data_IF_694704257588
#
_entry.id   IF_694704257588
#
_cell.length_a   1.000
_cell.length_b   1.000
_cell.length_c   1.000
_cell.angle_alpha   90.00
_cell.angle_beta   90.00
_cell.angle_gamma   90.00
#
_symmetry.space_group_name_H-M   'P 1'
#
loop_
_entity.id
_entity.type
_entity.pdbx_description
1 polymer ?
#
# COMPACT_ATOMS: atom_id res chain seq x y z
N UNK A 1 -22.53 1.95 -23.36
CA UNK A 1 -21.18 1.37 -23.16
C UNK A 1 -20.73 2.20 -22.20
N UNK A 2 -20.19 1.16 -20.88
CA UNK A 2 -20.06 1.80 -19.27
C UNK A 2 -18.37 2.60 -19.19
N UNK A 3 -18.73 3.65 -19.02
CA UNK A 3 -17.25 4.44 -18.77
C UNK A 3 -16.68 3.60 -17.73
N UNK A 4 -15.29 2.94 -18.56
CA UNK A 4 -14.81 2.17 -18.32
C UNK A 4 -13.53 2.55 -16.87
N UNK A 5 -13.35 2.25 -15.78
CA UNK A 5 -12.85 2.32 -14.42
C UNK A 5 -11.27 2.50 -15.13
N UNK A 6 -10.52 3.22 -15.42
CA UNK A 6 -9.27 3.53 -16.07
C UNK A 6 -8.35 3.80 -14.59
N UNK A 7 -7.90 2.81 -14.51
CA UNK A 7 -6.89 2.25 -13.34
C UNK A 7 -5.53 3.41 -13.75
N UNK A 8 -5.09 4.51 -13.23
CA UNK A 8 -3.21 4.34 -13.18
C UNK A 8 -2.71 4.31 -12.22
N UNK A 9 -1.47 3.60 -12.28
CA UNK A 9 -0.31 3.07 -12.10
C UNK A 9 0.16 3.37 -11.19
N UNK A 10 0.34 5.23 -11.60
CA UNK A 10 1.12 6.23 -10.65
C UNK A 10 0.67 6.62 -9.76
N UNK A 11 -0.65 6.66 -9.89
CA UNK A 11 -1.48 6.89 -8.28
C UNK A 11 -1.81 5.90 -7.99
N UNK A 12 -2.07 4.92 -8.41
CA UNK A 12 -1.75 3.61 -6.97
C UNK A 12 -0.51 3.59 -5.80
N UNK A 13 0.97 3.74 -7.40
CA UNK A 13 2.19 4.47 -6.47
C UNK A 13 1.84 5.79 -5.55
N UNK A 14 1.25 6.55 -5.99
CA UNK A 14 1.34 7.48 -4.57
C UNK A 14 0.62 7.71 -3.98
N UNK A 15 -0.60 6.76 -3.74
CA UNK A 15 -1.55 6.61 -2.57
C UNK A 15 -0.69 5.61 -1.92
N UNK A 16 -0.21 4.61 -2.18
CA UNK A 16 0.81 3.64 -1.15
C UNK A 16 2.05 4.34 -0.61
N UNK A 17 2.35 5.39 -1.03
CA UNK A 17 3.00 6.20 -0.84
C UNK A 17 2.60 7.20 0.41
N UNK A 18 1.72 7.40 0.39
CA UNK A 18 0.43 8.11 1.68
C UNK A 18 0.18 7.30 2.16
N UNK A 19 -0.30 6.25 2.25
CA UNK A 19 -0.70 4.99 3.36
C UNK A 19 0.72 4.88 3.69
N UNK A 20 1.67 4.44 3.57
CA UNK A 20 3.05 4.35 3.82
C UNK A 20 3.82 5.61 5.10
N UNK A 21 3.63 6.92 4.46
CA UNK A 21 3.73 8.12 5.53
C UNK A 21 2.44 7.83 6.79
N UNK A 22 1.47 7.43 6.33
CA UNK A 22 0.03 7.17 7.73
C UNK A 22 0.43 6.06 8.44
N UNK A 23 1.49 4.82 8.25
CA UNK A 23 2.07 4.35 8.98
C UNK A 23 2.93 4.62 9.56
N UNK A 24 3.59 5.42 9.25
CA UNK A 24 4.71 6.02 9.99
C UNK A 24 4.62 6.72 11.51
N UNK A 25 3.54 7.28 11.12
CA UNK A 25 3.34 8.38 12.34
C UNK A 25 2.37 7.13 13.00
N UNK A 26 1.48 6.00 12.70
CA UNK A 26 0.96 5.36 13.57
C UNK A 26 1.83 4.30 14.10
N UNK A 27 2.89 4.02 13.72
CA UNK A 27 3.91 3.34 14.16
C UNK A 27 4.54 4.14 15.11
N UNK A 28 4.54 5.21 15.44
CA UNK A 28 5.39 6.43 16.32
C UNK A 28 4.46 6.54 17.65
N UNK A 29 3.49 5.95 16.97
CA UNK A 29 2.24 6.41 18.04
C UNK A 29 2.65 5.01 18.70
N UNK A 30 2.57 3.97 18.41
CA UNK A 30 2.34 2.36 19.15
C UNK A 30 3.67 2.43 20.01
N UNK A 31 4.66 3.39 19.24
CA UNK A 31 5.91 3.14 20.23
C UNK A 31 6.30 4.55 21.65
N UNK A 32 5.13 5.24 20.95
CA UNK A 32 5.35 6.12 22.29
C UNK A 32 4.07 6.00 23.05
N UNK A 33 3.18 5.01 22.92
CA UNK A 33 1.69 4.16 23.74
C UNK A 33 2.59 3.09 24.45
N UNK A 34 3.98 2.16 24.01
CA UNK A 34 4.24 1.29 24.93
C UNK A 34 5.18 1.33 25.62
N UNK A 35 5.81 2.76 25.57
CA UNK A 35 6.66 3.59 26.60
C UNK A 35 5.51 3.86 27.17
N UNK A 36 4.69 4.32 27.24
CA UNK A 36 3.71 4.68 28.42
C UNK A 36 3.16 3.80 29.63
N UNK A 37 2.69 2.96 28.61
CA UNK A 37 2.18 1.82 29.33
C UNK A 37 3.34 1.01 30.12
N UNK A 38 4.40 0.75 29.57
CA UNK A 38 5.51 0.26 30.77
C UNK A 38 6.34 1.30 31.47
N UNK A 39 6.02 1.98 31.89
CA UNK A 39 6.74 3.53 32.68
C UNK A 39 6.28 3.39 33.68
N UNK A 40 5.92 3.08 34.82
CA UNK A 40 5.45 3.07 35.77
C UNK A 40 5.75 4.68 36.61
N UNK A 41 6.88 5.18 36.56
CA UNK A 41 6.83 6.64 36.73
C UNK A 41 6.56 7.48 35.87
N UNK A 42 6.11 7.61 34.64
CA UNK A 42 5.57 8.27 33.80
C UNK A 42 4.33 8.87 34.66
N UNK A 43 4.25 8.87 35.54
CA UNK A 43 3.23 9.43 36.66
C UNK A 43 3.83 10.13 37.73
N UNK A 44 3.67 11.43 38.11
CA UNK A 44 3.89 11.77 39.47
C UNK A 44 3.63 11.12 40.81
N UNK A 45 4.30 11.62 41.75
CA UNK A 45 3.96 10.81 43.27
C UNK A 45 2.81 10.68 43.52
N UNK A 46 1.88 11.64 42.91
CA UNK A 46 0.69 11.78 43.63
C UNK A 46 -0.21 10.66 42.72
N UNK A 47 -0.51 10.83 41.74
CA UNK A 47 -0.98 9.43 40.52
C UNK A 47 -0.86 8.50 40.91
N UNK A 48 1.06 8.10 41.64
CA UNK A 48 1.10 6.81 41.69
C UNK A 48 0.57 6.33 43.30
N UNK A 49 0.03 7.23 43.97
CA UNK A 49 -0.58 6.88 45.64
C UNK A 49 -1.70 6.54 45.44
N UNK A 50 -2.00 7.07 44.26
CA UNK A 50 -3.81 6.30 43.64
C UNK A 50 -3.93 5.44 43.09
N UNK A 51 -2.93 5.06 42.65
CA UNK A 51 -2.88 3.60 42.07
C UNK A 51 -3.34 3.92 40.64
N UNK A 52 -2.96 5.02 39.88
CA UNK A 52 -3.30 5.49 38.63
C UNK A 52 -2.40 4.48 37.82
N UNK A 53 -1.53 3.96 37.80
CA UNK A 53 -0.59 3.47 36.64
C UNK A 53 -1.15 1.89 36.27
N UNK A 54 -1.50 1.14 37.60
CA UNK A 54 -2.06 0.05 37.96
C UNK A 54 -3.23 0.07 37.54
N UNK A 55 -4.71 0.95 37.77
CA UNK A 55 -5.78 0.89 37.01
C UNK A 55 -5.67 1.31 35.22
N UNK A 56 -4.48 2.23 34.95
CA UNK A 56 -4.81 2.11 34.14
C UNK A 56 -3.65 1.11 32.34
N UNK A 57 -3.01 0.32 33.36
CA UNK A 57 -2.06 -0.40 32.54
C UNK A 57 -3.07 -1.08 31.11
N UNK A 58 -4.12 -1.92 31.69
CA UNK A 58 -4.42 -2.83 31.14
C UNK A 58 -5.78 -2.07 29.28
N UNK A 59 -5.96 -0.69 30.01
CA UNK A 59 -6.57 0.29 28.64
C UNK A 59 -5.81 0.58 28.01
N UNK A 60 -4.55 0.97 28.58
CA UNK A 60 -3.13 1.40 27.89
C UNK A 60 -2.31 0.36 26.85
N UNK A 61 -2.06 -0.53 27.24
CA UNK A 61 -1.61 -1.98 26.22
C UNK A 61 -2.72 -2.21 25.49
N UNK A 62 -4.09 -2.36 25.92
CA UNK A 62 -5.33 -2.48 24.32
C UNK A 62 -5.27 -1.47 23.76
N UNK A 63 -4.86 0.04 23.86
CA UNK A 63 -4.91 0.88 22.72
C UNK A 63 -3.96 0.66 22.28
N UNK A 64 -2.73 0.50 22.71
CA UNK A 64 -1.26 0.01 22.17
C UNK A 64 -1.13 -1.08 21.44
N UNK A 65 -1.94 -1.77 21.56
CA UNK A 65 -2.27 -3.04 20.37
C UNK A 65 -3.38 -2.68 19.55
N UNK A 66 -4.33 -2.17 20.11
CA UNK A 66 -5.13 -1.63 18.40
C UNK A 66 -4.10 -0.61 17.48
N UNK A 67 -3.35 0.28 18.21
CA UNK A 67 -2.53 0.66 17.28
C UNK A 67 -1.68 0.25 16.63
N UNK A 68 -1.03 -0.75 16.76
CA UNK A 68 0.10 -1.74 15.79
C UNK A 68 -1.00 -2.46 15.02
N UNK A 69 -2.11 -2.84 15.21
CA UNK A 69 -2.96 -3.73 14.29
C UNK A 69 -3.25 -2.63 13.19
N UNK A 70 -3.71 -1.70 13.46
CA UNK A 70 -3.74 -0.73 12.47
C UNK A 70 -2.76 -0.44 11.61
N UNK A 71 -1.41 -0.06 12.21
CA UNK A 71 -0.28 -0.13 11.29
C UNK A 71 0.18 -1.29 10.53
N UNK A 72 -0.31 -2.62 11.01
CA UNK A 72 0.04 -3.68 9.84
C UNK A 72 -0.81 -3.54 9.00
N UNK A 73 -1.82 -3.36 9.48
CA UNK A 73 -3.07 -3.44 8.31
C UNK A 73 -2.88 -2.25 7.32
N UNK A 74 -2.03 -1.31 7.42
CA UNK A 74 -1.75 -0.35 7.09
C UNK A 74 -0.75 -0.31 5.93
N UNK A 75 0.29 -1.13 6.53
CA UNK A 75 1.58 -2.11 5.86
C UNK A 75 1.17 -2.96 4.65
N UNK A 76 0.09 -3.95 5.21
CA UNK A 76 -0.76 -4.46 3.82
C UNK A 76 -1.31 -4.01 2.67
N UNK A 77 -2.17 -3.05 2.97
CA UNK A 77 -3.01 -1.98 2.22
C UNK A 77 -1.83 -1.50 1.26
N UNK A 78 -0.97 -0.89 1.42
CA UNK A 78 0.18 -0.31 0.66
C UNK A 78 1.13 -1.30 -0.11
N UNK A 79 1.37 -2.55 0.37
CA UNK A 79 1.97 -3.70 -0.05
C UNK A 79 1.08 -3.95 -1.85
N UNK A 80 -0.38 -4.30 -1.37
CA UNK A 80 -1.50 -4.84 -1.88
C UNK A 80 -1.55 -3.65 -3.38
N UNK A 81 -1.34 -2.43 -2.65
CA UNK A 81 -1.61 -1.38 -3.66
C UNK A 81 -0.31 -1.14 -4.78
N UNK A 82 1.05 -1.37 -4.12
CA UNK A 82 1.97 -1.43 -4.92
C UNK A 82 2.06 -3.03 -5.73
N UNK A 83 1.68 -3.92 -5.55
CA UNK A 83 1.12 -5.26 -5.84
C UNK A 83 0.45 -5.09 -7.16
N UNK A 84 -0.35 -3.96 -7.23
CA UNK A 84 -1.67 -3.84 -7.83
C UNK A 84 -1.23 -2.87 -9.10
N UNK A 85 -0.13 -1.81 -8.80
CA UNK A 85 0.59 -0.94 -9.77
C UNK A 85 1.54 -2.02 -10.99
N UNK A 86 2.22 -2.71 -10.21
CA UNK A 86 2.95 -3.44 -10.98
C UNK A 86 2.23 -4.35 -11.78
N UNK A 87 1.24 -5.48 -11.63
CA UNK A 87 0.20 -5.81 -12.48
C UNK A 87 -0.47 -5.13 -13.31
N UNK A 88 -0.73 -4.12 -13.63
CA UNK A 88 -1.14 -3.09 -14.51
C UNK A 88 0.23 -2.65 -15.45
N UNK A 89 1.38 -2.71 -14.79
CA UNK A 89 2.43 -2.41 -16.50
C UNK A 89 3.02 -3.48 -16.69
N UNK A 90 3.06 -4.94 -16.20
CA UNK A 90 2.84 -6.07 -16.44
C UNK A 90 1.73 -6.19 -17.57
N UNK A 91 0.69 -6.08 -17.22
CA UNK A 91 -0.56 -6.52 -18.72
C UNK A 91 -0.46 -5.45 -20.03
N UNK A 92 0.09 -3.78 -19.10
CA UNK A 92 0.50 -3.08 -20.36
C UNK A 92 1.45 -3.13 -21.24
N UNK A 93 2.78 -3.56 -20.59
CA UNK A 93 3.87 -3.90 -21.36
C UNK A 93 3.51 -5.54 -22.66
N UNK A 94 2.44 -6.32 -22.25
CA UNK A 94 2.43 -7.62 -22.26
C UNK A 94 1.41 -7.00 -23.95
N UNK A 95 0.52 -6.27 -23.62
CA UNK A 95 -0.08 -5.74 -24.95
C UNK A 95 0.66 -4.75 -25.62
N UNK A 96 1.88 -4.35 -25.87
CA UNK A 96 2.45 -3.61 -26.47
C UNK A 96 3.21 -4.33 -26.97
N UNK A 97 3.87 -5.49 -26.45
CA UNK A 97 4.64 -6.42 -27.03
C UNK A 97 3.56 -7.33 -28.07
N UNK A 98 2.43 -7.49 -27.77
CA UNK A 98 1.47 -8.31 -28.63
C UNK A 98 1.24 -7.40 -29.86
N UNK A 99 1.21 -6.09 -29.61
CA UNK A 99 0.79 -5.04 -30.78
C UNK A 99 2.12 -4.67 -32.05
N UNK A 100 3.48 -4.79 -31.67
CA UNK A 100 4.84 -4.73 -32.34
C UNK A 100 4.55 -5.92 -33.00
N UNK A 101 4.12 -7.09 -32.18
CA UNK A 101 3.89 -8.45 -32.76
C UNK A 101 3.17 -8.31 -34.29
N UNK A 102 2.21 -7.88 -34.17
CA UNK A 102 0.59 -7.88 -35.01
C UNK A 102 1.42 -6.72 -35.94
N UNK A 103 2.06 -5.66 -35.86
CA UNK A 103 2.55 -4.63 -36.31
C UNK A 103 3.51 -5.47 -37.60
N UNK A 104 4.74 -5.68 -36.77
CA UNK A 104 5.47 -6.61 -37.59
C UNK A 104 4.54 -7.80 -38.71
N UNK A 105 3.89 -8.14 -38.33
CA UNK A 105 3.02 -9.67 -39.10
C UNK A 105 3.05 -8.10 -40.19
N UNK A 106 2.04 -7.68 -39.94
CA UNK A 106 1.19 -6.41 -41.21
C UNK A 106 2.10 -6.37 -42.31
N UNK A 107 3.40 -5.67 -41.95
CA UNK A 107 4.28 -4.91 -42.40
C UNK A 107 4.55 -6.64 -43.59
N UNK A 108 5.10 -7.34 -42.98
CA UNK A 108 5.62 -8.47 -43.72
C UNK A 108 4.71 -9.01 -44.98
N UNK A 109 3.57 -8.98 -44.40
CA UNK A 109 2.01 -9.41 -45.00
C UNK A 109 1.94 -8.40 -45.96
N UNK A 110 2.48 -7.09 -46.04
CA UNK A 110 2.27 -6.05 -46.97
C UNK A 110 3.40 -5.64 -48.05
N UNK A 111 4.43 -6.17 -47.59
CA UNK A 111 6.00 -6.26 -48.82
C UNK A 111 5.61 -7.93 -49.58
N UNK A 112 4.88 -8.63 -49.08
CA UNK A 112 4.93 -9.44 -49.88
C UNK A 112 4.16 -9.25 -51.17
N UNK A 113 5.24 -10.15 -52.39
CA UNK A 113 5.08 -9.41 -53.47
C UNK A 113 3.34 -10.26 -54.21
N UNK A 114 2.71 -9.49 -55.38
CA UNK A 114 1.35 -9.44 -55.58
C UNK A 114 1.74 -10.12 -56.37
N UNK A 115 1.26 -11.60 -56.10
CA UNK A 115 1.35 -13.17 -57.06
C UNK A 115 -0.14 -12.95 -58.52
N UNK A 116 0.00 -12.12 -58.87
CA UNK A 116 -1.25 -11.93 -60.07
C UNK A 116 -1.50 -10.51 -60.64
N UNK A 117 -0.48 -10.30 -61.77
CA UNK A 117 -0.66 -9.33 -62.20
C UNK A 117 -0.38 -10.30 -63.76
N UNK A 118 -1.55 -9.83 -64.85
CA UNK A 118 -1.48 -10.98 -66.01
C UNK A 118 -1.15 -10.06 -66.38
#
# INVERSE_FOLDING_TARGET
>A
MGEGFQVDPDKLRMHAGSVGGIKSGVDEAADAGGHVASLNDAYGWICQGMGLPDMLRGPQERVTAMIQRVGAKLGEDQHKLGDAAKRYDEAEAKVIELLKELAESLDKAGDAPKLGGR
#
